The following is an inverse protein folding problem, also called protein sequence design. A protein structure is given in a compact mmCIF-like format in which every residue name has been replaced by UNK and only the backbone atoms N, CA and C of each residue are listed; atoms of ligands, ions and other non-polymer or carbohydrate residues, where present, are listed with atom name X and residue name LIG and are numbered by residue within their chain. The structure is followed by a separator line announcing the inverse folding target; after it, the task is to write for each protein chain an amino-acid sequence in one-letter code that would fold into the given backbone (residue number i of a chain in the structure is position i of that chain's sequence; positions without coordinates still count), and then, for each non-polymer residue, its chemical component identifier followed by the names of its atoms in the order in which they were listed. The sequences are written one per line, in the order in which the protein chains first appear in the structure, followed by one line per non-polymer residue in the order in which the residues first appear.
data_IF_336201142536
#
_entry.id   IF_336201142536
#
_cell.length_a   1.000
_cell.length_b   1.000
_cell.length_c   1.000
_cell.angle_alpha   90.00
_cell.angle_beta   90.00
_cell.angle_gamma   90.00
#
_symmetry.space_group_name_H-M   'P 1'
#
loop_
_entity.id
_entity.type
_entity.pdbx_description
1 polymer ?
#
# COMPACT_ATOMS: atom_id res chain seq x y z
N UNK A 1 -5.61 -24.53 11.18
CA UNK A 1 -5.62 -23.12 10.95
C UNK A 1 -5.28 -22.57 12.52
N UNK A 2 -5.24 -22.92 13.12
CA UNK A 2 -5.07 -22.11 14.65
C UNK A 2 -2.95 -21.96 14.67
N UNK A 3 -2.48 -23.16 13.60
CA UNK A 3 -0.91 -22.88 13.75
C UNK A 3 -0.28 -21.96 12.80
N UNK A 4 -1.34 -21.68 11.48
CA UNK A 4 -1.68 -20.51 10.99
C UNK A 4 -1.62 -19.07 11.21
N UNK A 5 -2.53 -18.79 12.24
CA UNK A 5 -2.94 -17.56 12.77
C UNK A 5 -1.79 -17.17 13.55
N UNK A 6 -1.14 -17.84 14.44
CA UNK A 6 -0.44 -17.32 15.56
C UNK A 6 0.93 -17.47 14.52
N UNK A 7 1.23 -18.24 13.56
CA UNK A 7 2.54 -17.26 12.45
C UNK A 7 2.24 -15.90 12.00
N UNK A 8 0.78 -15.66 11.37
CA UNK A 8 0.10 -14.44 11.11
C UNK A 8 0.56 -13.48 11.87
N UNK A 9 0.32 -13.14 12.98
CA UNK A 9 0.37 -12.73 13.97
C UNK A 9 1.73 -11.81 14.62
N UNK A 10 2.65 -13.54 14.63
CA UNK A 10 4.59 -12.91 14.77
C UNK A 10 4.73 -12.21 13.39
N UNK A 11 4.79 -12.81 12.20
CA UNK A 11 5.22 -11.92 10.95
C UNK A 11 4.14 -10.93 11.21
N UNK A 12 3.08 -10.38 11.34
CA UNK A 12 2.04 -9.32 10.80
C UNK A 12 3.42 -7.99 11.51
N UNK A 13 4.09 -8.38 12.37
CA UNK A 13 4.15 -7.44 13.20
C UNK A 13 5.93 -6.50 12.74
N UNK A 14 6.09 -7.25 11.93
CA UNK A 14 7.50 -6.96 11.24
C UNK A 14 7.11 -6.88 9.73
N UNK A 15 6.22 -7.61 8.96
CA UNK A 15 5.95 -6.95 7.61
C UNK A 15 4.90 -5.66 7.54
N UNK A 16 4.17 -5.37 8.82
CA UNK A 16 3.78 -4.17 8.78
C UNK A 16 4.95 -2.80 8.83
N UNK A 17 5.99 -3.15 10.07
CA UNK A 17 7.42 -2.42 9.81
C UNK A 17 7.76 -2.09 8.57
N UNK A 18 8.66 -3.81 7.71
CA UNK A 18 8.69 -3.29 6.21
C UNK A 18 7.91 -2.28 5.94
N UNK A 19 7.00 -2.65 5.68
CA UNK A 19 6.03 -1.73 4.89
C UNK A 19 6.10 -0.93 5.03
N UNK A 20 6.17 -0.09 6.29
CA UNK A 20 6.54 1.02 6.89
C UNK A 20 7.98 1.67 6.51
N UNK A 21 8.63 0.99 5.91
CA UNK A 21 10.20 0.98 5.61
C UNK A 21 10.26 1.06 4.22
N UNK A 22 9.99 0.56 3.64
CA UNK A 22 9.81 -0.07 2.02
C UNK A 22 8.68 1.06 0.98
N UNK A 23 7.87 1.36 1.78
CA UNK A 23 7.00 1.83 0.62
C UNK A 23 7.45 3.52 0.86
N UNK A 24 7.83 4.09 1.88
CA UNK A 24 8.28 5.61 1.56
C UNK A 24 9.70 5.64 0.68
N UNK A 25 10.62 4.58 1.32
CA UNK A 25 11.91 4.77 1.60
C UNK A 25 12.20 4.22 -0.07
N UNK A 26 11.57 3.20 -0.55
CA UNK A 26 11.81 2.79 -1.85
C UNK A 26 11.87 3.42 -2.94
N UNK A 27 12.53 3.81 -3.93
CA UNK A 27 12.15 4.74 -4.81
C UNK A 27 11.16 3.62 -5.91
N UNK A 28 10.26 4.51 -6.58
CA UNK A 28 8.79 3.94 -7.18
C UNK A 28 9.05 3.06 -8.46
N UNK A 29 10.10 2.19 -8.10
CA UNK A 29 10.58 1.05 -9.55
C UNK A 29 9.14 0.59 -10.37
N UNK A 30 9.10 0.50 -11.70
CA UNK A 30 7.91 -0.26 -11.96
C UNK A 30 8.51 -1.52 -12.65
N UNK A 31 7.97 -2.63 -11.63
CA UNK A 31 8.23 -4.40 -12.41
C UNK A 31 7.19 -4.42 -13.93
N UNK A 32 5.75 -4.43 -13.54
CA UNK A 32 4.99 -4.89 -14.66
C UNK A 32 4.47 -3.04 -15.22
N UNK A 33 4.60 -3.01 -16.57
CA UNK A 33 3.87 -2.14 -16.79
C UNK A 33 2.69 -2.49 -17.29
N UNK A 34 1.70 -2.05 -17.27
CA UNK A 34 0.11 -2.13 -17.86
C UNK A 34 -0.64 -1.21 -18.77
N UNK A 35 -0.59 -1.89 -19.56
CA UNK A 35 -0.91 -1.71 -21.18
C UNK A 35 -2.23 -0.71 -21.10
N UNK A 36 -2.23 0.56 -21.40
CA UNK A 36 -3.28 1.68 -21.42
C UNK A 36 -3.50 2.57 -20.47
N UNK A 37 -2.45 2.54 -19.66
CA UNK A 37 -2.42 3.41 -18.91
C UNK A 37 -0.50 3.43 -18.12
N UNK A 38 -0.55 4.78 -17.91
CA UNK A 38 1.01 5.21 -16.82
C UNK A 38 1.42 4.40 -16.04
N UNK A 39 0.15 3.88 -15.03
CA UNK A 39 0.31 3.18 -13.75
C UNK A 39 0.86 1.83 -13.93
N UNK A 40 2.68 1.57 -13.40
CA UNK A 40 2.69 0.29 -13.48
C UNK A 40 2.23 -0.37 -11.85
N UNK A 41 2.39 -1.61 -11.72
CA UNK A 41 2.32 -2.31 -10.92
C UNK A 41 4.01 -2.13 -10.56
N UNK A 42 4.28 -2.12 -8.81
CA UNK A 42 5.67 -1.61 -8.37
C UNK A 42 6.14 -2.41 -7.44
N UNK A 43 7.35 -2.54 -7.22
CA UNK A 43 8.26 -3.61 -6.10
C UNK A 43 7.58 -3.21 -4.57
N UNK A 44 6.98 -2.49 -4.16
CA UNK A 44 6.32 -2.09 -3.10
C UNK A 44 5.10 -2.62 -2.71
N UNK A 45 4.48 -3.06 -3.94
CA UNK A 45 3.20 -3.26 -4.44
C UNK A 45 3.48 -4.76 -4.06
N UNK A 46 4.22 -5.58 -3.92
CA UNK A 46 4.57 -7.12 -3.67
C UNK A 46 4.64 -7.47 -2.41
N UNK A 47 4.86 -6.33 -2.05
CA UNK A 47 4.80 -6.78 0.03
C UNK A 47 4.08 -6.18 0.23
N UNK A 48 2.98 -5.22 -0.28
CA UNK A 48 1.62 -5.04 0.50
C UNK A 48 0.69 -6.45 0.25
N UNK A 49 1.28 -6.99 -1.36
CA UNK A 49 0.43 -8.47 -1.69
C UNK A 49 0.38 -9.80 -0.73
N UNK A 50 2.14 -9.68 -0.39
CA UNK A 50 2.27 -10.57 0.90
C UNK A 50 1.80 -10.14 2.14
N UNK A 51 1.00 -9.12 2.50
CA UNK A 51 0.70 -8.82 3.86
C UNK A 51 -0.44 -9.04 3.48
N UNK A 52 -1.23 -8.69 2.43
CA UNK A 52 -2.59 -9.44 2.32
C UNK A 52 -3.10 -10.99 2.19
N UNK A 53 -1.79 -11.84 1.43
CA UNK A 53 -2.02 -13.13 2.08
C UNK A 53 -2.22 -13.68 3.31
N UNK A 54 -1.38 -13.03 4.30
CA UNK A 54 -1.46 -13.14 5.80
C UNK A 54 -2.61 -12.71 6.15
N UNK A 55 -3.05 -12.04 5.81
CA UNK A 55 -4.43 -11.34 6.73
C UNK A 55 -5.77 -12.75 6.01
N UNK A 56 -5.53 -13.08 4.67
CA UNK A 56 -6.49 -13.94 4.39
C UNK A 56 -7.08 -15.00 5.53
N UNK A 57 -6.40 -15.66 6.14
CA UNK A 57 -6.29 -16.64 6.79
C UNK A 57 -7.37 -16.13 8.17
N UNK A 58 -7.11 -15.29 8.76
CA UNK A 58 -7.77 -14.15 9.63
C UNK A 58 -9.35 -13.50 8.97
N UNK A 59 -9.28 -13.22 8.46
CA UNK A 59 -10.05 -12.68 7.63
C UNK A 59 -11.44 -13.50 7.50
N UNK A 60 -11.12 -14.30 6.90
CA UNK A 60 -12.44 -15.87 6.70
C UNK A 60 -12.62 -16.53 7.77
N UNK A 61 -11.55 -16.51 8.78
CA UNK A 61 -11.90 -16.83 10.40
C UNK A 61 -13.01 -16.39 11.20
N UNK A 62 -13.01 -14.81 11.01
CA UNK A 62 -13.26 -14.04 11.63
C UNK A 62 -14.58 -13.34 10.88
N UNK A 63 -14.67 -13.38 9.63
CA UNK A 63 -16.05 -13.10 8.78
C UNK A 63 -17.20 -12.47 9.81
N UNK A 64 -17.69 -13.20 10.49
CA UNK A 64 -18.82 -13.24 11.23
C UNK A 64 -18.40 -11.68 11.90
N UNK A 65 -17.53 -12.12 12.82
CA UNK A 65 -16.99 -10.95 14.03
C UNK A 65 -16.51 -9.07 13.04
N UNK A 66 -16.02 -9.61 11.74
CA UNK A 66 -16.01 -8.22 10.99
C UNK A 66 -16.99 -7.59 10.48
N UNK A 67 -17.95 -8.67 10.34
CA UNK A 67 -19.43 -7.71 9.67
C UNK A 67 -20.20 -6.78 10.63
N UNK A 68 -19.74 -7.40 12.08
CA UNK A 68 -20.30 -6.87 13.34
C UNK A 68 -19.65 -5.93 13.74
N UNK A 69 -18.83 -5.84 13.35
CA UNK A 69 -17.80 -4.19 13.52
C UNK A 69 -18.23 -2.91 12.82
N UNK A 70 -18.78 -1.75 13.20
CA UNK A 70 -19.07 -0.67 12.54
C UNK A 70 -18.26 -0.42 11.54
N UNK A 71 -16.89 -0.24 11.78
CA UNK A 71 -15.48 0.30 10.90
C UNK A 71 -15.21 -1.13 9.93
N UNK A 72 -15.21 -2.05 9.97
CA UNK A 72 -14.88 -3.24 9.24
C UNK A 72 -16.35 -3.24 7.90
N UNK A 73 -17.27 -3.42 8.30
CA UNK A 73 -18.49 -3.12 7.64
C UNK A 73 -18.38 -2.08 6.46
N UNK A 74 -18.31 -1.02 7.08
CA UNK A 74 -18.22 0.16 6.84
C UNK A 74 -17.38 0.23 5.22
N UNK A 75 -16.19 -0.35 5.42
CA UNK A 75 -15.37 -0.52 4.56
C UNK A 75 -15.47 -2.08 3.57
N UNK A 76 -16.32 -2.60 4.06
CA UNK A 76 -16.93 -3.67 2.96
C UNK A 76 -18.11 -3.24 2.21
N UNK A 77 -18.44 -2.44 2.93
CA UNK A 77 -19.80 -1.90 2.19
C UNK A 77 -19.51 -0.79 0.76
N UNK A 78 -18.01 0.13 1.40
CA UNK A 78 -17.74 0.95 0.24
C UNK A 78 -16.35 0.10 -0.76
N UNK A 79 -16.32 -1.38 -0.40
CA UNK A 79 -15.86 -2.12 -1.39
C UNK A 79 -16.71 -2.67 -2.37
N UNK A 80 -18.45 -3.26 -1.70
CA UNK A 80 -19.10 -3.34 -2.92
C UNK A 80 -19.71 -2.48 -3.58
N UNK A 81 -19.80 -1.19 -3.06
CA UNK A 81 -20.70 0.10 -3.61
C UNK A 81 -19.93 0.08 -4.86
N UNK A 82 -18.38 0.88 -4.36
CA UNK A 82 -17.38 1.08 -5.46
C UNK A 82 -16.91 -0.17 -6.64
N UNK A 83 -17.40 -1.78 -6.35
CA UNK A 83 -17.33 -2.44 -7.88
C UNK A 83 -18.82 -2.48 -8.14
N UNK A 84 -19.77 -2.01 -7.45
CA UNK A 84 -21.05 -2.26 -8.35
C UNK A 84 -20.40 -0.67 -8.87
N UNK A 85 -20.32 0.50 -8.78
CA UNK A 85 -19.95 1.20 -9.15
C UNK A 85 -19.00 1.39 -10.51
N UNK A 86 -18.02 0.31 -10.75
CA UNK A 86 -17.15 -0.45 -11.42
C UNK A 86 -18.04 -1.19 -12.70
N UNK A 87 -18.72 -2.02 -11.94
CA UNK A 87 -19.81 -2.60 -13.27
C UNK A 87 -20.79 -1.72 -14.21
N UNK A 88 -21.45 -1.32 -13.23
CA UNK A 88 -22.26 0.31 -14.10
C UNK A 88 -21.65 1.16 -15.10
N UNK A 89 -20.20 1.24 -14.69
CA UNK A 89 -19.58 2.14 -15.70
C UNK A 89 -18.65 1.08 -17.01
N UNK A 90 -18.65 -0.10 -16.84
CA UNK A 90 -18.39 -0.96 -17.51
C UNK A 90 -19.50 -1.30 -18.68
N UNK A 91 -21.05 -1.50 -17.75
CA UNK A 91 -21.93 -2.00 -18.82
C UNK A 91 -23.04 -0.73 -19.09
N UNK A 92 -23.28 0.10 -18.05
CA UNK A 92 -24.18 0.79 -18.73
C UNK A 92 -24.01 2.10 -19.50
N UNK A 93 -22.31 2.99 -18.49
CA UNK A 93 -21.93 3.85 -19.02
C UNK A 93 -21.02 3.79 -20.36
N UNK A 94 -20.58 2.47 -20.32
CA UNK A 94 -19.42 2.03 -21.05
C UNK A 94 -18.18 2.98 -21.14
N UNK A 95 -18.03 3.69 -20.27
CA UNK A 95 -17.01 4.68 -20.42
C UNK A 95 -15.23 4.23 -19.45
N UNK A 96 -15.23 2.53 -19.22
CA UNK A 96 -14.13 2.58 -18.63
C UNK A 96 -13.98 1.06 -19.15
N UNK A 97 -13.10 0.54 -19.30
CA UNK A 97 -12.25 -0.77 -19.71
C UNK A 97 -12.07 -1.52 -18.40
N UNK A 98 -12.73 -2.38 -19.07
CA UNK A 98 -13.07 -4.04 -17.66
C UNK A 98 -11.44 -4.32 -16.60
N UNK A 99 -10.60 -4.44 -17.76
CA UNK A 99 -9.12 -4.89 -17.20
C UNK A 99 -9.00 -3.68 -16.40
N UNK A 100 -8.68 -2.56 -17.00
CA UNK A 100 -8.24 -1.45 -16.31
C UNK A 100 -8.70 -1.04 -15.17
N UNK A 101 -10.49 -1.29 -15.15
CA UNK A 101 -11.41 -0.88 -13.93
C UNK A 101 -11.01 -1.77 -12.75
N UNK A 102 -10.73 -2.64 -13.48
CA UNK A 102 -10.15 -4.33 -12.14
C UNK A 102 -9.76 -3.52 -10.95
N UNK A 103 -8.02 -3.19 -11.86
CA UNK A 103 -7.01 -3.25 -11.74
C UNK A 103 -7.47 -1.87 -10.63
N UNK A 104 -8.17 -0.68 -10.97
CA UNK A 104 -8.21 -0.12 -9.86
C UNK A 104 -8.82 -0.06 -8.86
N UNK A 105 -10.13 -0.82 -9.06
CA UNK A 105 -11.02 -1.77 -7.73
C UNK A 105 -9.56 -1.90 -6.83
N UNK A 106 -9.11 -3.10 -7.77
CA UNK A 106 -8.06 -3.72 -6.59
C UNK A 106 -7.49 -2.66 -6.13
N UNK A 107 -6.58 -2.09 -7.00
CA UNK A 107 -5.82 -0.70 -5.56
C UNK A 107 -6.63 -0.27 -4.49
N UNK A 108 -7.41 -0.11 -4.67
CA UNK A 108 -8.63 0.49 -2.95
C UNK A 108 -8.48 -0.60 -2.19
N UNK A 109 -8.63 -2.04 -2.65
CA UNK A 109 -8.79 -3.22 -1.38
C UNK A 109 -7.15 -2.82 -1.25
N UNK A 110 -5.84 -2.74 -2.04
CA UNK A 110 -4.65 -2.69 -1.77
C UNK A 110 -3.83 -1.76 -0.45
N UNK A 111 -4.60 -0.85 -0.62
CA UNK A 111 -4.52 0.57 0.02
C UNK A 111 -4.58 0.48 1.83
N UNK A 112 -5.71 -0.43 1.63
CA UNK A 112 -6.65 -0.13 3.15
C UNK A 112 -5.80 -2.25 3.55
N UNK A 113 -5.06 -2.77 3.07
CA UNK A 113 -4.27 -4.22 4.01
C UNK A 113 -3.76 -3.42 5.03
N UNK A 114 -2.32 -2.83 4.89
CA UNK A 114 -1.62 -2.15 6.13
C UNK A 114 -3.07 -1.74 7.15
N UNK A 115 -4.08 -1.49 6.79
CA UNK A 115 -4.75 -0.74 7.78
C UNK A 115 -5.70 -2.41 8.44
N UNK A 116 -6.01 -3.02 7.74
CA UNK A 116 -6.81 -4.02 7.82
C UNK A 116 -5.73 -5.10 8.84
N UNK A 117 -5.07 -5.03 8.42
CA UNK A 117 -3.66 -6.10 8.79
C UNK A 117 -3.38 -5.56 10.23
N UNK A 118 -3.60 -4.19 10.37
CA UNK A 118 -2.90 -3.65 11.55
C UNK A 118 -3.91 -3.95 12.57
N UNK A 119 -5.48 -3.73 12.33
CA UNK A 119 -6.39 -3.85 12.88
C UNK A 119 -6.88 -5.01 13.16
N UNK A 120 -6.93 -6.01 12.93
CA UNK A 120 -7.29 -7.29 12.98
C UNK A 120 -6.12 -8.14 13.26
N UNK A 121 -4.94 -8.23 13.21
CA UNK A 121 -3.64 -9.39 13.57
C UNK A 121 -3.01 -8.52 14.50
N UNK A 122 -3.06 -7.16 15.17
CA UNK A 122 -2.06 -6.60 16.17
C UNK A 122 -3.23 -7.08 17.75
N UNK A 123 -2.82 -7.71 18.65
CA UNK A 123 -3.41 -8.20 19.68
C UNK A 123 -3.55 -6.97 20.23
N UNK A 124 -4.62 -7.07 20.91
CA UNK A 124 -5.37 -5.19 21.67
C UNK A 124 -4.21 -5.25 23.14
N UNK A 125 -4.00 -6.41 24.10
CA UNK A 125 -2.55 -6.41 24.79
C UNK A 125 -1.48 -5.75 24.48
N UNK A 126 -0.94 -5.78 23.49
CA UNK A 126 0.24 -5.31 22.69
C UNK A 126 0.19 -4.24 21.74
N UNK A 127 -0.74 -3.27 21.94
CA UNK A 127 -1.04 -2.12 20.89
C UNK A 127 -0.13 -1.25 21.34
N UNK A 128 -0.07 -0.82 22.62
CA UNK A 128 0.79 0.01 23.29
C UNK A 128 2.06 0.12 22.99
N UNK A 129 3.10 -1.03 22.34
CA UNK A 129 4.25 -1.37 22.40
C UNK A 129 4.54 -1.55 21.01
N UNK A 130 3.31 -1.76 20.06
CA UNK A 130 3.29 -1.77 18.72
C UNK A 130 3.41 -0.67 18.07
N UNK A 131 2.61 0.40 18.94
CA UNK A 131 2.34 1.86 18.69
C UNK A 131 3.76 2.02 18.84
N UNK A 132 4.41 2.29 19.79
CA UNK A 132 5.50 2.57 19.95
C UNK A 132 6.61 2.37 19.67
N UNK A 133 6.44 0.78 18.96
CA UNK A 133 7.71 0.57 17.92
C UNK A 133 7.36 1.02 16.60
N UNK A 134 6.24 1.20 15.99
CA UNK A 134 6.11 1.46 14.66
C UNK A 134 6.15 3.17 14.52
N UNK A 135 6.40 4.36 16.17
CA UNK A 135 6.15 5.05 15.74
C UNK A 135 8.03 5.84 16.31
N UNK A 136 9.02 4.76 16.34
CA UNK A 136 9.72 5.13 16.03
C UNK A 136 10.67 4.53 15.19
N UNK A 137 9.93 3.55 13.91
CA UNK A 137 10.43 3.09 12.85
C UNK A 137 9.93 4.43 11.94
N UNK A 138 8.74 5.32 11.75
CA UNK A 138 8.31 6.10 11.23
C UNK A 138 9.50 7.52 11.96
N UNK A 139 9.86 7.42 12.46
CA UNK A 139 10.70 8.74 12.78
C UNK A 139 11.93 8.69 12.20
N UNK A 140 12.90 6.75 12.31
CA UNK A 140 13.93 6.87 11.22
C UNK A 140 13.49 6.52 9.81
N UNK A 141 12.33 6.39 9.54
CA UNK A 141 12.34 6.78 8.00
C UNK A 141 12.10 8.42 8.03
N UNK A 142 11.49 8.48 8.34
CA UNK A 142 11.15 10.86 8.11
C UNK A 142 12.57 11.31 8.41
N UNK A 143 13.20 10.68 8.97
CA UNK A 143 14.44 11.09 8.88
C UNK A 143 15.69 10.65 8.24
N UNK A 144 15.38 10.02 7.49
CA UNK A 144 16.00 9.23 6.31
C UNK A 144 15.75 10.01 5.11
N UNK A 145 14.39 9.57 4.54
CA UNK A 145 13.76 10.41 3.96
C UNK A 145 14.32 11.85 3.68
N UNK A 146 14.34 12.56 4.84
CA UNK A 146 14.71 14.07 4.90
C UNK A 146 16.02 14.26 4.33
N UNK A 147 17.25 13.18 5.27
CA UNK A 147 18.41 13.16 4.36
C UNK A 147 18.73 12.47 2.92
N UNK A 148 17.77 11.57 2.56
CA UNK A 148 17.77 11.56 0.85
C UNK A 148 17.18 12.93 0.25
N UNK A 149 16.49 13.45 0.51
CA UNK A 149 15.89 14.82 0.30
C UNK A 149 17.08 15.82 0.01
N UNK A 150 17.83 16.02 0.83
CA UNK A 150 18.78 17.03 1.23
C UNK A 150 19.91 16.25 0.54
N UNK A 151 20.49 15.07 -0.05
CA UNK A 151 21.26 13.95 -0.70
C UNK A 151 20.99 14.87 -2.28
N UNK A 152 19.16 14.33 -2.33
CA UNK A 152 18.99 15.17 -3.92
C UNK A 152 19.08 16.46 -4.03
N UNK A 153 19.40 17.43 -3.20
CA UNK A 153 19.28 18.56 -3.34
C UNK A 153 21.21 19.07 -3.74
N UNK A 154 21.60 18.38 -2.43
CA UNK A 154 23.29 18.93 -2.53
C UNK A 154 24.08 18.14 -3.02
N UNK A 155 24.04 16.54 -3.16
CA UNK A 155 25.32 15.91 -3.45
C UNK A 155 24.30 14.89 -4.58
N UNK A 156 23.51 15.44 -5.86
CA UNK A 156 22.64 15.21 -6.89
C UNK A 156 22.37 13.76 -6.69
N UNK A 157 22.10 13.02 -5.67
CA UNK A 157 20.89 12.09 -5.56
C UNK A 157 19.70 11.41 -6.36
N UNK A 158 19.74 10.40 -6.76
CA UNK A 158 18.96 10.51 -8.05
C UNK A 158 17.62 10.14 -7.63
N UNK A 159 16.55 10.86 -8.31
CA UNK A 159 15.33 11.36 -8.05
C UNK A 159 14.84 10.35 -9.23
N UNK A 160 13.03 9.36 -8.48
CA UNK A 160 12.44 8.66 -9.37
C UNK A 160 11.10 8.99 -8.87
N UNK A 161 10.43 9.37 -9.97
CA UNK A 161 9.27 9.98 -9.99
C UNK A 161 8.13 9.19 -10.96
N UNK A 162 6.48 8.99 -10.58
CA UNK A 162 6.26 8.77 -11.66
C UNK A 162 4.86 9.60 -12.01
N UNK A 163 5.19 10.84 -11.58
CA UNK A 163 3.98 11.91 -11.81
C UNK A 163 3.44 11.84 -13.60
N UNK A 164 4.43 11.93 -14.39
CA UNK A 164 3.58 11.39 -16.03
C UNK A 164 3.79 9.71 -16.54
N UNK A 165 4.01 9.86 -17.33
CA UNK A 165 4.70 8.47 -18.76
C UNK A 165 5.73 8.11 -18.42
N UNK A 166 6.47 9.63 -18.78
CA UNK A 166 8.00 9.39 -18.65
C UNK A 166 8.50 8.50 -17.72
N UNK A 167 8.43 9.73 -16.91
CA UNK A 167 9.15 9.07 -15.67
C UNK A 167 8.41 7.82 -14.89
N UNK A 168 7.15 6.97 -15.41
CA UNK A 168 6.38 6.27 -14.69
C UNK A 168 7.47 5.04 -14.97
N UNK A 169 8.26 5.11 -16.09
CA UNK A 169 9.31 4.16 -16.37
C UNK A 169 10.54 4.15 -15.62
N UNK A 170 10.56 4.59 -14.60
CA UNK A 170 11.33 4.27 -13.17
C UNK A 170 12.73 4.62 -13.77
N UNK A 171 12.76 5.85 -14.46
CA UNK A 171 13.99 6.90 -14.83
C UNK A 171 14.65 7.19 -13.67
N UNK A 172 16.00 7.55 -13.08
CA UNK A 172 16.72 8.04 -12.36
C UNK A 172 17.07 9.71 -12.73
N UNK A 173 16.35 10.59 -12.72
CA UNK A 173 16.26 11.86 -12.72
C UNK A 173 17.41 12.40 -11.55
N UNK A 174 17.79 13.41 -12.31
CA UNK A 174 18.66 14.50 -11.44
C UNK A 174 17.58 15.52 -10.69
N UNK A 175 17.83 15.98 -9.60
CA UNK A 175 17.19 17.35 -9.52
C UNK A 175 17.76 18.63 -9.97
N UNK A 176 17.15 19.36 -10.66
CA UNK A 176 16.96 20.43 -11.42
C UNK A 176 16.88 21.98 -10.77
N UNK A 177 17.04 22.37 -10.55
CA UNK A 177 17.38 24.29 -9.73
C UNK A 177 16.23 24.58 -10.51
N UNK A 178 14.97 24.70 -9.16
CA UNK A 178 13.29 25.50 -9.48
C UNK A 178 12.47 24.38 -9.03
N UNK A 179 13.23 23.05 -9.56
CA UNK A 179 11.76 21.76 -9.25
C UNK A 179 11.64 21.55 -7.72
N UNK A 180 10.77 21.09 -7.36
CA UNK A 180 10.59 20.59 -6.15
C UNK A 180 11.30 19.23 -5.83
N UNK A 181 11.50 19.47 -4.53
CA UNK A 181 12.30 18.24 -4.21
C UNK A 181 11.39 17.21 -3.89
N UNK A 182 11.15 16.01 -4.43
CA UNK A 182 10.49 14.89 -4.44
C UNK A 182 11.17 14.05 -3.13
N UNK A 183 10.95 13.71 -2.41
CA UNK A 183 11.27 13.22 -0.88
C UNK A 183 10.66 12.45 -0.22
#
# INVERSE_FOLDING_TARGET
MQKLLRLSEKLSKYLIAAVLIVVPLLPKFPLIKIPGTYVAIRFEDILIFILGLILIPKFILDFKKIWKDKILSSILIFFAVTFISLIAGVVITQTVELRLGLLHWARRIEYMIPFLTAYLLIPRDKIKESVEFYFKILLIVVAIAFFYGLGQRYLHFPVIITQNEQYSKGIALRWTPGAHINS
#
